data_IF_742139555644
#
_entry.id   IF_742139555644
#
_cell.length_a   1.000
_cell.length_b   1.000
_cell.length_c   1.000
_cell.angle_alpha   90.00
_cell.angle_beta   90.00
_cell.angle_gamma   90.00
#
_symmetry.space_group_name_H-M   'P 1'
#
loop_
_entity.id
_entity.type
_entity.pdbx_description
1 polymer ?
#
# COMPACT_ATOMS: atom_id res chain seq x y z
N UNK A 1 -21.11 -14.02 5.32
CA UNK A 1 -20.53 -13.04 4.57
C UNK A 1 -19.41 -13.87 3.96
N UNK A 2 -18.38 -14.44 4.92
CA UNK A 2 -17.31 -15.42 4.34
C UNK A 2 -17.38 -16.63 3.60
N UNK A 3 -18.86 -17.18 3.87
CA UNK A 3 -18.84 -18.09 2.59
C UNK A 3 -19.01 -17.45 1.15
N UNK A 4 -20.36 -16.48 0.60
CA UNK A 4 -19.71 -16.10 -0.47
C UNK A 4 -18.83 -15.16 -0.98
N UNK A 5 -18.16 -14.94 0.00
CA UNK A 5 -16.74 -14.59 -0.44
C UNK A 5 -15.43 -15.56 -1.37
N UNK A 6 -15.63 -16.68 0.07
CA UNK A 6 -14.75 -17.62 -0.65
C UNK A 6 -15.27 -18.36 -2.10
N UNK A 7 -16.36 -18.30 -2.13
CA UNK A 7 -16.74 -19.41 -3.39
C UNK A 7 -17.27 -18.69 -4.43
N UNK A 8 -16.94 -16.79 -4.70
CA UNK A 8 -16.85 -15.83 -5.74
C UNK A 8 -15.81 -16.75 -6.39
N UNK A 9 -16.73 -15.98 -7.59
CA UNK A 9 -15.31 -16.26 -8.89
C UNK A 9 -14.40 -14.56 -8.90
N UNK A 10 -13.09 -15.03 -8.66
CA UNK A 10 -12.24 -13.76 -8.79
C UNK A 10 -11.82 -13.86 -10.12
N UNK A 11 -11.46 -13.05 -10.95
CA UNK A 11 -10.66 -12.74 -12.33
C UNK A 11 -9.66 -13.06 -12.32
N UNK A 12 -8.72 -13.01 -11.35
CA UNK A 12 -7.13 -12.98 -11.31
C UNK A 12 -6.77 -14.66 -11.05
N UNK A 13 -7.47 -15.44 -10.57
CA UNK A 13 -7.38 -16.66 -10.28
C UNK A 13 -8.28 -17.66 -11.22
N UNK A 14 -9.46 -17.45 -11.92
CA UNK A 14 -10.32 -17.82 -13.21
C UNK A 14 -10.78 -19.18 -11.71
N UNK A 15 -10.56 -19.60 -11.03
CA UNK A 15 -11.44 -20.41 -9.63
C UNK A 15 -11.88 -19.59 -8.54
N UNK A 16 -12.59 -20.25 -8.04
CA UNK A 16 -13.08 -19.52 -6.49
C UNK A 16 -12.10 -19.82 -5.37
N UNK A 17 -11.86 -19.39 -4.44
CA UNK A 17 -10.95 -19.45 -3.39
C UNK A 17 -11.19 -20.66 -2.95
N UNK A 18 -12.16 -21.63 -2.54
CA UNK A 18 -12.38 -22.55 -2.18
C UNK A 18 -12.04 -23.80 -2.82
N UNK A 19 -12.27 -23.55 -4.26
CA UNK A 19 -12.07 -24.18 -5.13
C UNK A 19 -10.33 -24.32 -5.69
N UNK A 20 -9.38 -23.66 -5.73
CA UNK A 20 -7.94 -23.38 -5.23
C UNK A 20 -7.42 -24.00 -4.15
N UNK A 21 -8.20 -24.04 -3.13
CA UNK A 21 -7.39 -24.34 -1.75
C UNK A 21 -7.78 -25.88 -1.78
N UNK A 22 -9.10 -26.57 -1.94
CA UNK A 22 -9.42 -28.17 -2.02
C UNK A 22 -9.52 -28.12 -3.28
N UNK A 23 -9.37 -28.02 -4.25
CA UNK A 23 -9.38 -28.49 -5.87
C UNK A 23 -10.83 -29.29 -6.22
N UNK A 24 -11.55 -28.92 -5.57
CA UNK A 24 -13.05 -28.93 -5.93
C UNK A 24 -14.12 -27.79 -5.36
N UNK A 25 -14.86 -27.84 -6.02
CA UNK A 25 -16.30 -26.69 -5.51
C UNK A 25 -16.89 -26.85 -4.88
N UNK A 26 -17.46 -25.82 -3.82
CA UNK A 26 -17.85 -25.69 -2.19
C UNK A 26 -19.42 -26.32 -2.69
N UNK A 27 -19.86 -27.25 -1.73
CA UNK A 27 -21.41 -27.83 -2.14
C UNK A 27 -22.06 -26.51 -1.32
N UNK A 28 -22.85 -26.17 -2.68
CA UNK A 28 -24.01 -25.19 -1.81
C UNK A 28 -25.28 -25.49 -2.03
N UNK A 29 -26.14 -25.10 -0.74
CA UNK A 29 -27.66 -25.97 -0.68
C UNK A 29 -28.25 -26.30 -1.81
N UNK A 30 -28.27 -25.35 -3.08
CA UNK A 30 -28.95 -25.53 -4.18
C UNK A 30 -28.04 -26.85 -5.27
N UNK A 31 -27.40 -27.36 -4.82
CA UNK A 31 -26.83 -28.56 -5.38
C UNK A 31 -26.10 -29.85 -4.85
N UNK A 32 -27.39 -30.29 -4.44
CA UNK A 32 -27.15 -31.36 -3.80
C UNK A 32 -27.17 -33.00 -4.71
N UNK A 33 -26.66 -32.91 -6.02
CA UNK A 33 -26.78 -34.04 -7.22
C UNK A 33 -25.97 -35.08 -6.79
N UNK A 34 -24.72 -34.96 -6.25
CA UNK A 34 -23.96 -36.11 -6.26
C UNK A 34 -23.66 -37.03 -4.77
N UNK A 35 -24.68 -37.56 -4.71
CA UNK A 35 -24.81 -38.05 -3.37
C UNK A 35 -24.16 -39.92 -3.80
N UNK A 36 -22.60 -39.98 -4.30
CA UNK A 36 -22.33 -41.17 -4.60
C UNK A 36 -20.74 -41.24 -4.22
N UNK A 37 -20.03 -42.49 -4.02
CA UNK A 37 -19.12 -43.00 -3.37
C UNK A 37 -18.01 -42.40 -4.24
N UNK A 38 -17.27 -41.56 -4.49
CA UNK A 38 -16.23 -40.93 -5.43
C UNK A 38 -15.02 -41.99 -4.85
N UNK A 39 -15.07 -43.26 -5.66
CA UNK A 39 -13.71 -43.59 -5.66
C UNK A 39 -12.35 -42.74 -6.00
N UNK A 40 -11.67 -42.19 -4.92
CA UNK A 40 -10.87 -41.52 -5.09
C UNK A 40 -9.82 -42.55 -6.30
N UNK A 41 -8.91 -42.70 -7.48
CA UNK A 41 -7.82 -42.71 -8.04
C UNK A 41 -7.18 -41.87 -7.59
N UNK A 42 -6.27 -41.78 -6.31
CA UNK A 42 -5.29 -41.19 -6.06
C UNK A 42 -4.06 -40.58 -6.43
N UNK A 43 -3.68 -41.49 -8.07
CA UNK A 43 -3.03 -41.33 -8.91
C UNK A 43 -3.86 -39.79 -9.40
N UNK A 44 -4.68 -39.95 -10.45
CA UNK A 44 -5.01 -38.83 -11.12
C UNK A 44 -5.72 -37.54 -10.50
N UNK A 45 -5.66 -38.06 -9.51
CA UNK A 45 -6.20 -36.85 -8.79
C UNK A 45 -5.42 -36.17 -8.25
N UNK A 46 -4.02 -36.27 -8.05
CA UNK A 46 -2.49 -35.61 -7.58
C UNK A 46 -1.77 -34.58 -8.57
N UNK A 47 -2.27 -35.70 -10.13
CA UNK A 47 -1.52 -35.50 -11.45
C UNK A 47 -2.53 -33.60 -11.52
N UNK A 48 -3.50 -34.01 -11.91
CA UNK A 48 -4.75 -33.31 -11.57
C UNK A 48 -4.73 -31.92 -10.99
N UNK A 49 -5.07 -32.07 -9.78
CA UNK A 49 -4.82 -31.26 -8.92
C UNK A 49 -3.00 -30.03 -8.95
N UNK A 50 -2.35 -30.61 -9.50
CA UNK A 50 -0.56 -30.25 -9.76
C UNK A 50 -0.90 -29.00 -10.88
N UNK A 51 -1.26 -29.62 -11.96
CA UNK A 51 -1.88 -28.90 -13.26
C UNK A 51 -2.53 -27.53 -12.89
N UNK A 52 -3.55 -27.26 -11.76
CA UNK A 52 -4.39 -26.77 -11.11
C UNK A 52 -3.53 -25.47 -10.44
N UNK A 53 -2.57 -26.27 -9.89
CA UNK A 53 -1.99 -25.32 -9.13
C UNK A 53 -0.71 -24.45 -9.53
N UNK A 54 -0.32 -25.26 -10.69
CA UNK A 54 0.63 -24.48 -11.76
C UNK A 54 -0.34 -23.10 -12.09
N UNK A 55 -1.38 -23.80 -13.14
CA UNK A 55 -2.12 -22.46 -13.84
C UNK A 55 -2.38 -21.27 -12.92
N UNK A 56 -3.16 -21.64 -11.32
CA UNK A 56 -3.42 -20.48 -10.87
C UNK A 56 -1.77 -20.00 -10.12
N UNK A 57 -1.18 -19.98 -10.12
CA UNK A 57 0.49 -19.68 -9.50
C UNK A 57 0.37 -18.75 -11.21
N UNK A 58 0.55 -19.42 -12.35
CA UNK A 58 0.49 -18.46 -13.37
C UNK A 58 -0.27 -17.49 -13.50
N UNK A 59 -1.15 -17.59 -13.46
CA UNK A 59 -2.42 -16.51 -13.42
C UNK A 59 -2.58 -15.48 -12.21
N UNK A 60 -2.40 -15.48 -11.04
CA UNK A 60 -1.35 -14.92 -10.11
C UNK A 60 -0.23 -14.05 -10.48
N UNK A 61 0.48 -14.40 -11.01
CA UNK A 61 1.69 -14.17 -11.38
C UNK A 61 1.39 -12.70 -12.08
N UNK A 62 0.72 -13.33 -13.74
CA UNK A 62 0.09 -12.04 -14.81
C UNK A 62 -0.40 -11.46 -14.38
N UNK A 63 -1.71 -11.39 -13.65
CA UNK A 63 -2.35 -10.75 -12.85
C UNK A 63 -1.48 -9.46 -11.63
N UNK A 64 -0.79 -9.79 -11.09
CA UNK A 64 -0.08 -9.13 -10.36
C UNK A 64 1.26 -8.57 -11.16
N UNK A 65 1.43 -9.03 -12.37
CA UNK A 65 2.25 -7.84 -13.65
C UNK A 65 1.52 -7.54 -13.95
N UNK A 66 0.42 -7.30 -14.52
CA UNK A 66 -0.53 -6.81 -14.77
C UNK A 66 -1.48 -4.81 -13.66
N UNK A 67 -1.30 -5.62 -12.19
CA UNK A 67 -1.57 -4.68 -11.57
C UNK A 67 -0.17 -3.51 -11.79
N UNK A 68 1.31 -4.39 -11.17
CA UNK A 68 1.95 -3.48 -11.36
C UNK A 68 2.65 -2.25 -12.44
N UNK A 69 2.69 -3.05 -13.68
CA UNK A 69 2.33 -2.10 -14.59
C UNK A 69 1.53 -1.06 -14.92
N UNK A 70 0.17 -1.28 -14.26
CA UNK A 70 -0.63 -0.14 -14.24
C UNK A 70 -0.36 0.87 -13.30
N UNK A 71 0.20 0.42 -12.19
CA UNK A 71 0.15 1.44 -11.38
C UNK A 71 1.41 2.01 -11.17
N UNK A 72 2.47 1.33 -11.50
CA UNK A 72 3.79 1.74 -12.24
C UNK A 72 4.27 3.20 -12.88
N UNK A 73 3.32 2.62 -14.39
CA UNK A 73 3.28 3.25 -15.59
C UNK A 73 2.40 5.33 -15.11
N UNK A 74 1.96 4.96 -14.07
CA UNK A 74 1.02 6.17 -13.72
C UNK A 74 1.74 6.71 -12.54
N UNK A 75 2.97 6.23 -12.25
CA UNK A 75 4.06 6.63 -10.91
C UNK A 75 5.46 7.27 -11.40
N UNK A 76 5.84 8.35 -10.60
CA UNK A 76 6.87 8.87 -11.05
C UNK A 76 7.68 8.32 -9.88
N UNK A 77 9.46 7.89 -10.30
CA UNK A 77 10.30 7.69 -8.80
C UNK A 77 10.78 9.08 -8.29
N UNK A 78 9.96 9.42 -7.18
CA UNK A 78 10.61 9.88 -6.46
C UNK A 78 11.85 9.40 -5.53
N UNK A 79 13.06 10.07 -5.63
CA UNK A 79 14.31 9.94 -4.99
C UNK A 79 14.84 11.32 -4.75
N UNK A 80 14.97 11.32 -3.66
CA UNK A 80 15.83 12.40 -2.63
C UNK A 80 16.96 11.91 -2.76
N UNK A 81 18.55 13.13 -2.28
CA UNK A 81 19.35 12.77 -1.69
C UNK A 81 19.75 13.01 -0.48
N UNK A 82 20.78 12.56 0.11
CA UNK A 82 20.78 13.69 1.67
C UNK A 82 21.29 15.10 1.17
N UNK A 83 21.09 16.25 2.77
CA UNK A 83 21.26 17.51 1.95
C UNK A 83 20.17 17.89 1.28
N UNK A 84 19.21 17.24 0.67
CA UNK A 84 18.24 17.57 0.32
C UNK A 84 16.92 18.52 0.92
N UNK A 85 16.53 19.44 1.08
CA UNK A 85 15.48 20.12 1.47
C UNK A 85 14.23 19.61 1.01
N UNK A 86 13.44 19.48 1.96
CA UNK A 86 11.60 19.10 1.53
C UNK A 86 10.85 19.32 2.47
N UNK A 87 9.87 19.22 2.12
CA UNK A 87 8.46 19.48 2.83
C UNK A 87 7.65 18.78 3.35
N UNK A 88 7.54 18.13 4.68
CA UNK A 88 6.71 16.84 4.77
C UNK A 88 5.45 17.37 4.93
N UNK A 89 4.46 16.53 4.35
CA UNK A 89 3.20 16.28 4.36
C UNK A 89 2.40 15.95 5.70
N UNK A 90 2.19 16.74 6.30
CA UNK A 90 0.49 16.46 7.60
C UNK A 90 -0.47 15.93 7.20
N UNK A 91 -1.00 14.39 6.32
CA UNK A 91 -2.63 14.39 6.74
C UNK A 91 -3.11 15.18 8.11
N UNK A 92 -3.82 15.37 8.52
CA UNK A 92 -4.90 16.18 9.72
C UNK A 92 -4.68 14.35 10.46
N UNK A 93 -3.77 14.24 11.46
CA UNK A 93 -4.12 12.56 12.00
C UNK A 93 -4.88 13.59 13.07
N UNK A 94 -5.51 13.06 13.72
CA UNK A 94 -6.26 13.24 15.04
C UNK A 94 -5.55 13.77 15.76
N UNK A 95 -5.31 14.97 16.44
CA UNK A 95 -4.69 15.50 17.80
C UNK A 95 -3.32 15.66 17.46
N UNK A 96 -2.20 15.24 16.80
CA UNK A 96 -0.76 15.52 16.91
C UNK A 96 -0.51 16.77 16.45
N UNK A 97 -0.38 17.20 15.18
CA UNK A 97 0.19 18.67 15.00
C UNK A 97 -0.81 19.27 13.91
N UNK A 98 -1.55 20.34 14.14
CA UNK A 98 -2.27 21.01 12.75
C UNK A 98 -1.58 22.61 13.35
N UNK A 99 -1.72 22.81 12.10
CA UNK A 99 -1.46 24.24 11.61
C UNK A 99 -2.47 25.23 12.24
N UNK A 100 -2.23 26.41 12.78
CA UNK A 100 -3.03 27.22 13.29
C UNK A 100 -4.26 27.92 12.57
N UNK A 101 -4.45 27.46 11.23
CA UNK A 101 -5.35 27.93 10.51
C UNK A 101 -6.58 26.23 9.93
N UNK A 102 -7.80 26.58 10.84
CA UNK A 102 -8.61 25.17 10.26
C UNK A 102 -9.39 25.89 9.34
N UNK A 103 -9.40 24.45 8.43
CA UNK A 103 -10.78 25.16 7.06
C UNK A 103 -10.05 24.37 6.10
N UNK A 104 -10.84 24.78 4.85
CA UNK A 104 -10.49 25.25 3.81
C UNK A 104 -9.64 26.10 3.37
N UNK A 105 -8.85 25.76 2.34
CA UNK A 105 -7.21 26.71 1.87
C UNK A 105 -6.00 26.10 2.92
N UNK A 106 -6.11 25.14 3.95
CA UNK A 106 -5.01 24.65 4.94
C UNK A 106 -3.80 24.23 4.11
N UNK A 107 -2.55 25.00 4.86
CA UNK A 107 -1.62 23.91 3.82
C UNK A 107 -1.47 22.82 4.24
N UNK A 108 -1.17 22.33 3.34
CA UNK A 108 -0.68 20.73 3.76
C UNK A 108 0.25 19.69 3.85
N UNK A 109 1.06 20.99 3.68
CA UNK A 109 2.51 20.80 4.17
C UNK A 109 3.34 21.39 4.63
N UNK A 110 4.53 21.57 5.59
CA UNK A 110 4.54 22.02 7.08
C UNK A 110 6.58 21.95 6.30
N UNK A 111 7.02 22.79 7.04
CA UNK A 111 8.47 23.34 7.04
C UNK A 111 9.28 22.84 5.94
N UNK A 112 10.59 22.95 6.02
CA UNK A 112 11.33 22.78 5.36
C UNK A 112 12.58 22.02 6.30
N UNK A 113 12.85 20.81 5.77
CA UNK A 113 13.29 19.96 6.82
C UNK A 113 14.35 19.24 5.55
N UNK A 114 15.57 19.43 6.27
CA UNK A 114 16.99 18.76 5.98
C UNK A 114 16.85 16.96 5.68
N UNK A 115 17.19 16.15 4.43
CA UNK A 115 17.21 14.86 4.79
C UNK A 115 18.66 14.88 4.96
N UNK A 116 18.59 13.84 6.54
CA UNK A 116 20.13 13.49 7.26
C UNK A 116 20.69 11.59 6.38
N UNK A 117 19.58 11.07 6.68
CA UNK A 117 19.92 9.95 5.96
C UNK A 117 19.01 9.30 5.21
N UNK A 118 19.39 8.62 4.24
CA UNK A 118 18.61 7.38 3.43
C UNK A 118 18.55 6.33 4.01
N UNK A 119 17.25 6.15 4.37
CA UNK A 119 16.79 4.55 5.79
C UNK A 119 16.75 3.62 4.57
N UNK A 120 16.21 3.65 3.22
CA UNK A 120 15.72 2.81 2.33
C UNK A 120 15.52 3.76 1.52
N UNK A 121 15.29 2.45 0.14
CA UNK A 121 14.79 2.80 -1.23
C UNK A 121 13.56 4.03 -0.95
N UNK A 122 12.90 4.20 -0.04
CA UNK A 122 11.13 4.56 -0.21
C UNK A 122 11.52 5.53 1.35
N UNK A 123 12.11 5.49 2.02
CA UNK A 123 12.26 6.04 3.43
C UNK A 123 13.49 6.98 3.88
N UNK A 124 13.01 8.31 4.35
CA UNK A 124 14.22 8.85 4.61
C UNK A 124 14.12 9.27 5.78
N UNK A 125 15.12 9.51 6.37
CA UNK A 125 15.14 10.46 7.88
C UNK A 125 15.78 11.96 7.58
N UNK A 126 15.05 12.47 8.61
CA UNK A 126 15.09 14.01 8.40
C UNK A 126 15.09 15.11 9.75
N UNK A 127 15.89 16.06 9.79
CA UNK A 127 16.35 17.14 10.70
C UNK A 127 14.57 17.17 11.19
N UNK A 128 13.80 16.82 12.32
CA UNK A 128 13.11 17.30 12.91
C UNK A 128 13.34 18.14 13.91
N UNK A 129 12.55 19.72 14.43
CA UNK A 129 12.78 19.82 15.52
C UNK A 129 12.28 19.06 16.60
N UNK A 130 12.44 19.07 18.02
CA UNK A 130 12.27 18.32 19.27
C UNK A 130 10.71 18.74 19.39
N UNK A 131 9.96 20.06 19.00
CA UNK A 131 9.12 20.61 19.44
C UNK A 131 8.33 19.23 18.50
N UNK A 132 8.16 19.16 17.74
CA UNK A 132 7.69 17.38 16.64
C UNK A 132 7.88 16.23 17.04
N UNK A 133 8.05 16.33 18.16
CA UNK A 133 8.73 14.72 18.98
C UNK A 133 7.80 13.91 18.45
N UNK A 134 5.99 14.28 18.52
CA UNK A 134 5.19 13.33 18.18
C UNK A 134 5.05 12.56 17.23
N UNK A 135 6.00 13.47 15.83
CA UNK A 135 6.48 12.93 14.73
C UNK A 135 7.28 11.84 14.89
N UNK A 136 7.22 10.66 14.43
CA UNK A 136 8.57 9.92 13.67
C UNK A 136 9.30 10.66 12.56
N UNK A 137 10.78 10.45 12.63
CA UNK A 137 11.88 11.03 12.33
C UNK A 137 12.31 10.54 10.72
N UNK A 138 11.46 9.03 10.68
CA UNK A 138 11.27 8.28 9.55
C UNK A 138 10.09 8.18 8.84
N UNK A 139 9.99 8.70 7.29
CA UNK A 139 9.46 9.02 6.62
C UNK A 139 9.12 8.65 5.60
N UNK A 140 8.13 7.67 4.22
CA UNK A 140 8.35 7.44 3.38
C UNK A 140 7.84 8.78 2.58
N UNK A 141 8.92 8.62 0.94
CA UNK A 141 8.68 9.21 0.18
C UNK A 141 7.65 10.27 -0.41
N UNK A 142 6.62 9.54 -0.42
CA UNK A 142 5.67 9.93 -0.67
C UNK A 142 4.45 11.07 0.08
N UNK A 143 4.92 11.11 1.40
CA UNK A 143 5.22 12.49 2.55
C UNK A 143 5.66 13.18 2.01
N UNK A 144 6.69 13.68 1.23
CA UNK A 144 8.21 14.65 1.18
C UNK A 144 7.44 14.92 -0.48
N UNK A 145 8.00 16.51 -0.10
CA UNK A 145 8.14 17.32 -1.24
C UNK A 145 9.61 17.98 -1.68
N UNK A 146 10.05 17.63 -2.61
CA UNK A 146 11.04 18.35 -2.73
C UNK A 146 11.09 19.84 -3.18
N UNK A 147 11.73 21.11 -2.31
CA UNK A 147 12.36 22.01 -2.68
C UNK A 147 12.92 22.59 -3.57
N UNK A 148 12.31 23.16 -4.26
CA UNK A 148 13.82 23.61 -5.32
C UNK A 148 13.50 25.19 -5.16
N UNK A 149 15.19 25.57 -4.71
CA UNK A 149 15.53 26.55 -4.29
C UNK A 149 15.00 27.82 -5.48
N UNK A 150 14.19 28.79 -4.83
CA UNK A 150 14.49 30.06 -5.89
C UNK A 150 15.51 31.27 -5.05
N UNK A 151 16.51 31.78 -6.08
CA UNK A 151 17.34 32.34 -4.97
C UNK A 151 16.86 33.93 -4.77
N UNK A 152 15.64 33.81 -5.19
CA UNK A 152 14.93 35.75 -4.58
C UNK A 152 13.82 35.32 -3.44
N UNK A 153 13.94 34.10 -2.82
CA UNK A 153 13.10 34.16 -2.03
C UNK A 153 13.79 33.27 -0.51
N UNK A 154 13.52 34.23 0.44
CA UNK A 154 14.29 34.06 1.77
C UNK A 154 13.03 32.94 2.93
N UNK A 155 13.84 32.11 2.94
CA UNK A 155 13.45 30.91 3.91
C UNK A 155 12.84 31.55 5.02
N UNK A 156 11.57 31.91 5.48
CA UNK A 156 10.91 32.01 6.55
C UNK A 156 10.61 30.81 6.83
N UNK A 157 11.53 30.20 8.18
CA UNK A 157 10.54 29.20 9.10
C UNK A 157 9.46 29.42 9.98
N UNK A 158 7.87 29.15 9.57
CA UNK A 158 6.91 29.00 9.72
C UNK A 158 6.95 29.00 11.35
N UNK A 159 6.30 29.37 11.93
CA UNK A 159 6.21 29.08 13.03
C UNK A 159 5.36 27.74 13.65
N UNK A 160 5.54 26.48 13.75
CA UNK A 160 4.62 25.41 14.13
C UNK A 160 4.42 25.26 15.75
N UNK A 161 3.15 26.23 15.76
CA UNK A 161 2.81 26.49 17.11
C UNK A 161 2.10 24.73 17.36
N UNK A 162 2.88 24.29 18.28
CA UNK A 162 1.80 22.42 18.98
C UNK A 162 0.82 23.26 19.49
N UNK A 163 -0.50 22.91 19.74
CA UNK A 163 -1.48 22.92 20.28
C UNK A 163 -1.35 21.94 21.57
N UNK A 164 -0.88 21.71 22.79
CA UNK A 164 -1.60 20.99 24.12
C UNK A 164 -2.85 20.91 23.86
N UNK A 165 -3.82 19.39 24.34
CA UNK A 165 -5.00 19.39 24.37
C UNK A 165 -5.61 19.92 25.82
#
# INVERSE_FOLDING_TARGET
MEFAYNNSYPSSIGVSSFDALYGKQCRIPLYWDEVGEHRLEVSEDVEQTNKQVELIRESLKAAQDRQKSYADNRRKDLQFEVDDWVFLKLSPWKGVVRFKKRGKLSPRYIGLYEILERVGPVSNRFALPSDLFRLHDVVHVSMLRKYISDPSYVLEEQPIELKDD
#
